data_IF_835998763816
#
_entry.id   IF_835998763816
#
_cell.length_a   1.000
_cell.length_b   1.000
_cell.length_c   1.000
_cell.angle_alpha   90.00
_cell.angle_beta   90.00
_cell.angle_gamma   90.00
#
_symmetry.space_group_name_H-M   'P 1'
#
loop_
_entity.id
_entity.type
_entity.pdbx_description
1 polymer ?
#
# COMPACT_ATOMS: atom_id res chain seq x y z
N UNK A 1 46.96 -39.94 39.11
CA UNK A 1 47.71 -38.44 39.14
C UNK A 1 47.07 -37.22 37.86
N UNK A 2 46.37 -37.09 38.94
CA UNK A 2 45.87 -35.49 37.81
C UNK A 2 44.93 -35.05 36.37
N UNK A 3 43.89 -35.59 37.02
CA UNK A 3 42.85 -34.90 36.11
C UNK A 3 43.27 -33.01 35.95
N UNK A 4 43.22 -33.20 34.68
CA UNK A 4 42.59 -31.45 33.63
C UNK A 4 41.41 -31.48 33.38
N UNK A 5 40.19 -31.08 34.27
CA UNK A 5 39.05 -30.56 33.52
C UNK A 5 39.39 -28.99 32.44
N UNK A 6 39.10 -28.94 31.78
CA UNK A 6 39.05 -27.63 31.05
C UNK A 6 37.21 -27.61 30.74
N UNK A 7 36.90 -26.51 31.59
CA UNK A 7 35.83 -25.31 31.49
C UNK A 7 35.72 -24.75 30.46
N UNK A 8 34.85 -25.11 29.67
CA UNK A 8 34.25 -24.54 28.04
C UNK A 8 33.71 -23.24 28.53
N UNK A 9 33.44 -22.19 28.63
CA UNK A 9 32.70 -21.04 28.80
C UNK A 9 32.00 -20.70 27.51
N UNK A 10 30.38 -21.01 27.63
CA UNK A 10 29.96 -20.61 26.74
C UNK A 10 29.17 -19.03 26.92
N UNK A 11 29.81 -18.75 26.05
CA UNK A 11 28.93 -16.93 26.15
C UNK A 11 27.89 -17.03 25.49
N UNK A 12 26.80 -16.36 25.85
CA UNK A 12 26.03 -16.48 26.09
C UNK A 12 25.77 -14.61 25.18
N UNK A 13 25.42 -14.73 23.92
CA UNK A 13 25.12 -12.96 23.59
C UNK A 13 23.98 -12.95 24.19
N UNK A 14 23.27 -11.91 24.52
CA UNK A 14 22.12 -11.44 24.46
C UNK A 14 21.27 -11.08 23.15
N UNK A 15 20.50 -11.99 23.32
CA UNK A 15 18.94 -11.48 22.33
C UNK A 15 18.72 -10.06 22.62
N UNK A 16 18.85 -9.14 22.16
CA UNK A 16 18.15 -7.53 21.97
C UNK A 16 16.82 -7.89 21.34
N UNK A 17 16.01 -7.72 22.36
CA UNK A 17 14.63 -7.98 22.27
C UNK A 17 14.43 -6.20 21.96
N UNK A 18 13.76 -5.76 20.84
CA UNK A 18 13.13 -4.65 20.24
C UNK A 18 12.35 -4.28 22.47
N UNK A 19 12.46 -3.72 23.28
CA UNK A 19 11.67 -3.57 24.43
C UNK A 19 11.62 -2.20 24.13
N UNK A 20 10.45 -1.53 24.18
CA UNK A 20 9.68 0.00 24.79
C UNK A 20 10.36 0.73 25.34
N UNK A 21 10.70 1.52 24.83
CA UNK A 21 11.09 3.07 25.22
C UNK A 21 10.20 3.51 25.93
N UNK A 22 9.82 3.83 27.19
CA UNK A 22 8.82 4.60 28.16
C UNK A 22 8.58 6.20 27.20
N UNK A 23 7.09 6.15 27.07
CA UNK A 23 7.02 7.85 26.63
C UNK A 23 7.28 8.69 27.86
N UNK A 24 8.25 9.91 27.98
CA UNK A 24 8.51 10.91 28.42
C UNK A 24 7.31 11.47 28.08
N UNK A 25 7.10 12.09 29.86
CA UNK A 25 5.62 12.94 29.57
C UNK A 25 6.18 14.26 29.18
N UNK A 26 5.27 14.63 27.95
CA UNK A 26 5.22 16.21 27.60
C UNK A 26 3.89 16.80 27.86
N UNK A 27 4.08 18.03 28.56
CA UNK A 27 2.74 18.53 29.10
C UNK A 27 1.75 18.76 28.36
N UNK A 28 0.70 18.44 29.05
CA UNK A 28 -0.84 18.79 27.95
C UNK A 28 -0.64 20.61 27.25
N UNK A 29 -0.94 20.45 26.02
CA UNK A 29 -1.45 21.91 25.43
C UNK A 29 -2.76 22.03 25.92
N UNK A 30 -3.30 23.40 26.15
CA UNK A 30 -4.77 24.12 26.65
C UNK A 30 -5.47 23.58 25.43
N UNK A 31 -6.55 22.39 25.45
CA UNK A 31 -7.54 22.32 24.98
C UNK A 31 -9.14 23.45 24.77
N UNK A 32 -9.00 24.50 23.81
CA UNK A 32 -9.96 25.03 23.69
C UNK A 32 -11.28 24.42 23.13
N UNK A 33 -12.13 24.24 24.07
CA UNK A 33 -13.19 24.14 24.00
C UNK A 33 -14.16 24.67 22.77
N UNK A 34 -13.63 24.24 21.85
CA UNK A 34 -14.80 24.66 20.38
C UNK A 34 -16.59 24.20 20.38
N UNK A 35 -17.40 24.59 21.00
CA UNK A 35 -19.03 23.57 21.00
C UNK A 35 -19.25 23.38 19.59
N UNK A 36 -18.97 22.58 19.01
CA UNK A 36 -19.93 22.13 17.69
C UNK A 36 -21.32 21.78 18.18
N UNK A 37 -21.98 21.88 17.10
CA UNK A 37 -23.25 21.90 16.90
C UNK A 37 -23.27 20.68 15.79
N UNK A 38 -23.52 19.83 16.43
CA UNK A 38 -24.02 18.65 15.17
C UNK A 38 -25.35 18.83 14.46
N UNK A 39 -24.83 19.23 13.37
CA UNK A 39 -25.30 19.40 12.29
C UNK A 39 -25.33 17.80 11.53
N UNK A 40 -26.10 17.18 11.92
CA UNK A 40 -26.59 15.87 11.16
C UNK A 40 -26.64 16.11 9.55
N UNK A 41 -25.55 15.86 8.56
CA UNK A 41 -25.81 15.44 7.42
C UNK A 41 -26.53 14.04 6.77
N UNK A 42 -27.92 14.38 6.70
CA UNK A 42 -28.92 13.30 6.08
C UNK A 42 -28.17 12.58 4.99
N UNK A 43 -27.86 11.16 4.95
CA UNK A 43 -26.90 10.67 4.20
C UNK A 43 -27.80 10.19 3.00
N UNK A 44 -29.05 10.79 2.28
CA UNK A 44 -30.02 9.84 1.48
C UNK A 44 -29.81 10.69 -0.23
N UNK A 45 -28.72 11.35 -0.48
CA UNK A 45 -28.63 11.69 -1.83
C UNK A 45 -27.20 11.35 -1.78
N UNK A 46 -26.85 10.34 -2.97
CA UNK A 46 -25.50 10.12 -3.46
C UNK A 46 -24.43 10.88 -4.26
N UNK A 47 -24.50 11.57 -3.76
CA UNK A 47 -23.49 13.16 -3.87
C UNK A 47 -22.34 12.73 -3.34
N UNK A 48 -20.93 12.74 -4.15
CA UNK A 48 -19.58 12.16 -3.71
C UNK A 48 -19.29 13.32 -2.38
N UNK A 49 -18.94 12.57 -1.31
CA UNK A 49 -18.59 13.65 -0.03
C UNK A 49 -17.41 14.15 -0.41
N UNK A 50 -17.16 15.73 -0.83
CA UNK A 50 -15.83 16.02 -0.71
C UNK A 50 -15.67 16.22 0.45
N UNK A 51 -14.51 17.52 0.76
CA UNK A 51 -14.03 18.13 2.19
C UNK A 51 -15.29 19.14 2.31
N UNK A 52 -15.71 18.86 3.67
CA UNK A 52 -16.79 19.85 3.74
C UNK A 52 -16.59 21.59 3.45
N UNK A 53 -17.45 21.80 2.76
CA UNK A 53 -17.54 23.27 2.12
C UNK A 53 -16.70 24.44 3.24
N UNK A 54 -16.59 24.43 4.14
CA UNK A 54 -15.90 25.32 5.37
C UNK A 54 -14.42 25.14 5.50
N UNK A 55 -14.26 23.97 5.06
CA UNK A 55 -12.50 23.52 4.73
C UNK A 55 -12.30 24.18 3.98
N UNK A 56 -12.99 23.85 2.76
CA UNK A 56 -12.51 24.19 1.01
C UNK A 56 -12.31 25.93 1.09
N UNK A 57 -13.01 26.57 1.12
CA UNK A 57 -13.89 28.13 1.64
C UNK A 57 -12.03 28.65 1.82
N UNK A 58 -12.35 27.98 3.51
CA UNK A 58 -10.01 28.27 3.84
C UNK A 58 -9.33 27.85 3.70
N UNK A 59 -9.29 27.15 3.36
CA UNK A 59 -8.05 26.53 1.43
C UNK A 59 -8.22 27.37 0.82
N UNK A 60 -8.80 27.69 0.03
CA UNK A 60 -9.19 28.79 -1.35
C UNK A 60 -9.08 30.23 -0.70
N UNK A 61 -9.29 30.53 0.55
CA UNK A 61 -9.21 31.85 1.01
C UNK A 61 -7.70 32.45 1.12
N UNK A 62 -7.34 31.18 1.84
CA UNK A 62 -5.49 31.42 1.85
C UNK A 62 -4.55 31.27 1.00
N UNK A 63 -5.14 30.21 0.11
CA UNK A 63 -4.05 29.66 -1.06
C UNK A 63 -4.82 29.60 -2.77
N UNK A 64 -5.16 30.70 -3.72
CA UNK A 64 -6.50 29.92 -4.67
C UNK A 64 -5.59 29.36 -5.61
N UNK A 65 -4.31 28.50 -5.26
CA UNK A 65 -3.78 27.21 -5.90
C UNK A 65 -4.95 25.81 -5.53
N UNK A 66 -5.60 25.76 -4.50
CA UNK A 66 -5.92 24.83 -3.69
C UNK A 66 -7.68 24.64 -4.64
N UNK A 67 -8.37 25.90 -5.39
CA UNK A 67 -9.30 25.89 -6.19
C UNK A 67 -8.99 24.60 -7.47
N UNK A 68 -7.81 24.47 -8.13
CA UNK A 68 -7.40 23.82 -9.40
C UNK A 68 -6.94 22.71 -8.05
N UNK A 69 -6.28 22.52 -7.07
CA UNK A 69 -5.73 21.50 -6.95
C UNK A 69 -7.11 20.45 -6.25
N UNK A 70 -7.86 21.09 -5.82
CA UNK A 70 -9.46 19.78 -5.55
C UNK A 70 -10.33 19.97 -6.83
N UNK A 71 -10.19 20.73 -7.40
CA UNK A 71 -10.95 20.00 -8.83
C UNK A 71 -10.13 18.90 -9.55
N UNK A 72 -8.85 19.01 -9.49
CA UNK A 72 -8.06 18.09 -10.35
C UNK A 72 -8.01 16.79 -9.44
N UNK A 73 -8.03 17.18 -8.35
CA UNK A 73 -7.93 15.78 -7.43
C UNK A 73 -9.43 14.53 -7.27
N UNK A 74 -10.32 15.78 -7.12
CA UNK A 74 -12.02 15.05 -7.19
C UNK A 74 -12.16 14.59 -8.54
N UNK A 75 -11.65 15.35 -8.98
CA UNK A 75 -12.02 14.66 -11.28
C UNK A 75 -11.03 13.60 -11.75
N UNK A 76 -10.34 13.19 -10.84
CA UNK A 76 -8.71 12.50 -10.87
C UNK A 76 -9.62 10.96 -10.56
N UNK A 77 -9.26 9.79 -10.85
CA UNK A 77 -9.26 8.68 -9.99
C UNK A 77 -8.04 8.60 -9.22
N UNK A 78 -8.24 8.48 -8.23
CA UNK A 78 -7.11 8.34 -6.85
C UNK A 78 -7.44 7.50 -6.30
N UNK A 79 -5.94 6.44 -6.87
CA UNK A 79 -5.74 5.18 -6.48
C UNK A 79 -4.35 5.09 -5.64
N UNK A 80 -4.78 3.83 -4.25
CA UNK A 80 -3.56 3.36 -3.37
C UNK A 80 -3.06 2.35 -2.82
N UNK A 81 -1.97 2.32 -3.50
CA UNK A 81 -1.45 0.93 -3.69
C UNK A 81 -1.50 -0.27 -2.71
N UNK A 82 -2.27 0.29 -1.33
CA UNK A 82 -1.57 -0.77 -0.13
C UNK A 82 -2.03 0.24 1.18
N UNK A 83 -3.19 -0.39 1.50
CA UNK A 83 -3.62 0.11 3.12
C UNK A 83 -3.46 -1.49 3.83
N UNK A 84 -3.30 -1.37 4.83
CA UNK A 84 -3.59 -2.34 6.23
C UNK A 84 -4.67 -2.54 6.81
N UNK A 85 -5.83 -1.72 6.73
CA UNK A 85 -6.96 -1.52 7.55
C UNK A 85 -7.49 -2.89 7.60
N UNK A 86 -7.41 -3.66 6.63
CA UNK A 86 -7.92 -5.18 6.87
C UNK A 86 -7.64 -5.80 8.03
N UNK A 87 -6.57 -5.63 8.21
CA UNK A 87 -6.07 -6.70 9.82
C UNK A 87 -6.56 -5.92 11.19
N UNK A 88 -7.06 -4.37 11.23
CA UNK A 88 -8.02 -3.70 12.35
C UNK A 88 -9.24 -4.42 11.84
N UNK A 89 -9.88 -4.48 11.03
CA UNK A 89 -11.34 -5.55 10.61
C UNK A 89 -11.26 -6.39 11.41
N UNK A 90 -10.52 -7.32 11.24
CA UNK A 90 -10.33 -8.74 11.47
C UNK A 90 -9.98 -9.14 12.92
N UNK A 91 -8.81 -8.19 13.40
CA UNK A 91 -8.04 -8.45 14.53
C UNK A 91 -8.92 -7.29 15.60
N UNK A 92 -9.61 -6.32 15.49
CA UNK A 92 -10.39 -5.31 16.37
C UNK A 92 -11.74 -5.22 16.18
N UNK A 93 -12.31 -5.68 15.01
CA UNK A 93 -13.67 -5.67 14.56
C UNK A 93 -13.97 -4.58 14.19
N UNK A 94 -12.86 -3.19 13.79
CA UNK A 94 -12.64 -2.21 12.93
C UNK A 94 -13.86 -1.88 11.89
N UNK A 95 -15.31 -1.16 12.31
CA UNK A 95 -15.93 -0.76 11.43
C UNK A 95 -15.81 0.12 10.23
N UNK A 96 -14.86 -0.19 9.34
CA UNK A 96 -14.64 0.51 7.92
C UNK A 96 -15.89 1.40 7.64
N UNK A 97 -16.80 0.98 7.34
CA UNK A 97 -18.38 2.17 7.38
C UNK A 97 -18.52 3.18 7.93
N UNK A 98 -17.62 2.96 9.41
CA UNK A 98 -18.36 4.33 10.63
C UNK A 98 -17.15 5.12 10.46
N UNK A 99 -17.07 6.42 10.70
CA UNK A 99 -16.32 7.76 10.86
C UNK A 99 -15.08 7.15 12.05
N UNK A 100 -13.92 7.23 12.44
CA UNK A 100 -12.90 7.28 13.44
C UNK A 100 -12.22 8.46 13.40
N UNK A 101 -12.04 8.52 14.80
CA UNK A 101 -10.65 9.19 14.82
C UNK A 101 -9.42 8.96 14.05
N UNK A 102 -8.21 9.33 13.36
CA UNK A 102 -6.85 9.32 13.13
C UNK A 102 -6.32 8.89 14.62
N UNK A 103 -5.70 7.69 14.97
CA UNK A 103 -4.45 7.42 16.50
C UNK A 103 -3.39 7.25 16.04
N UNK A 104 -2.37 7.75 16.64
CA UNK A 104 -1.19 7.40 16.17
C UNK A 104 -0.84 5.80 15.85
N UNK A 105 -0.09 5.74 14.58
CA UNK A 105 -0.56 3.99 14.46
C UNK A 105 -1.50 3.35 14.19
N UNK A 106 -2.78 3.55 13.64
CA UNK A 106 -3.84 3.21 13.50
C UNK A 106 -5.00 4.32 13.30
N UNK A 107 -5.95 3.37 12.76
CA UNK A 107 -7.90 4.26 12.24
C UNK A 107 -7.07 6.01 11.17
N UNK A 108 -6.23 5.30 10.38
CA UNK A 108 -5.50 6.39 9.32
C UNK A 108 -6.71 6.38 8.18
N UNK A 109 -7.53 5.30 8.07
CA UNK A 109 -8.49 4.67 6.99
C UNK A 109 -10.08 4.55 7.39
N UNK A 110 -11.09 5.17 6.68
CA UNK A 110 -12.36 4.43 7.25
C UNK A 110 -12.98 4.94 5.67
N UNK A 111 -14.34 4.16 5.03
CA UNK A 111 -14.84 4.93 4.37
C UNK A 111 -15.19 6.32 3.88
N UNK A 112 -16.09 6.89 5.14
CA UNK A 112 -16.62 8.22 5.39
C UNK A 112 -15.18 8.96 4.99
N UNK A 113 -14.03 8.78 5.30
CA UNK A 113 -12.74 9.48 4.96
C UNK A 113 -12.21 9.72 3.65
N UNK A 114 -12.17 8.30 3.32
CA UNK A 114 -12.16 7.95 1.64
C UNK A 114 -12.55 9.13 0.88
N UNK A 115 -13.85 9.04 1.07
CA UNK A 115 -14.65 9.54 -0.22
C UNK A 115 -14.45 11.49 0.90
N UNK A 116 -14.18 11.83 1.88
CA UNK A 116 -13.70 13.16 2.08
C UNK A 116 -12.51 13.61 1.57
N UNK A 117 -11.25 12.28 1.29
CA UNK A 117 -9.90 12.73 0.74
C UNK A 117 -9.76 12.26 -0.76
N UNK A 118 -11.35 12.10 -1.05
CA UNK A 118 -11.21 11.83 -2.54
C UNK A 118 -10.42 10.59 -2.96
N UNK A 119 -10.46 9.58 -2.19
CA UNK A 119 -9.39 8.63 -2.61
C UNK A 119 -10.68 6.97 -3.02
N UNK A 120 -11.05 7.07 -4.18
CA UNK A 120 -11.79 6.25 -5.21
C UNK A 120 -11.24 4.85 -5.23
N UNK A 121 -10.23 4.46 -4.87
CA UNK A 121 -10.14 3.03 -4.49
C UNK A 121 -8.96 2.72 -3.95
N UNK A 122 -8.51 1.37 -3.39
CA UNK A 122 -7.43 1.16 -2.41
C UNK A 122 -7.14 -0.34 -2.91
N UNK A 123 -6.10 -0.84 -2.95
CA UNK A 123 -5.41 -2.28 -2.53
C UNK A 123 -5.78 -1.91 -1.05
N UNK A 124 -6.12 -2.98 -0.73
CA UNK A 124 -6.70 -3.37 0.60
C UNK A 124 -5.77 -4.56 0.79
N UNK A 125 -4.68 -4.63 2.01
CA UNK A 125 -3.68 -5.58 2.20
C UNK A 125 -4.24 -6.63 2.98
N UNK A 126 -4.02 -7.70 2.56
CA UNK A 126 -4.11 -9.26 3.09
C UNK A 126 -3.10 -9.38 3.49
N UNK A 127 -2.55 -9.15 4.53
CA UNK A 127 -1.47 -9.23 5.27
C UNK A 127 -0.92 -10.64 6.32
N UNK A 128 -0.47 -11.40 5.91
CA UNK A 128 -0.11 -12.22 6.97
C UNK A 128 1.04 -12.24 7.47
N UNK A 129 1.03 -12.09 8.54
CA UNK A 129 2.25 -12.33 9.46
C UNK A 129 3.08 -13.06 9.29
N UNK A 130 4.39 -13.59 9.32
CA UNK A 130 5.79 -14.31 9.52
C UNK A 130 5.44 -15.87 10.25
N UNK A 131 4.48 -15.52 11.98
CA UNK A 131 4.24 -16.04 12.81
C UNK A 131 2.85 -17.42 12.81
N UNK A 132 2.27 -16.91 11.25
CA UNK A 132 1.75 -18.23 11.23
C UNK A 132 2.43 -19.66 10.29
N UNK A 133 3.59 -19.16 10.07
CA UNK A 133 4.45 -19.93 9.11
C UNK A 133 4.12 -19.97 7.93
N UNK A 134 4.63 -20.97 7.43
CA UNK A 134 4.71 -21.12 5.72
C UNK A 134 3.32 -22.49 5.10
N UNK A 135 2.61 -22.72 6.26
CA UNK A 135 1.34 -23.59 5.82
C UNK A 135 0.39 -22.91 5.54
N UNK A 136 -0.77 -24.16 6.21
CA UNK A 136 -2.07 -24.38 5.93
C UNK A 136 -2.46 -22.97 6.83
N UNK A 137 -2.06 -22.95 7.95
CA UNK A 137 -2.42 -21.36 8.74
C UNK A 137 -2.65 -20.31 8.43
N UNK A 138 -1.06 -20.15 7.47
CA UNK A 138 -0.89 -18.62 6.72
C UNK A 138 -2.19 -18.40 5.42
N UNK A 139 -2.46 -19.23 4.91
CA UNK A 139 -3.32 -19.21 4.12
C UNK A 139 -4.93 -19.58 4.98
N UNK A 140 -4.85 -20.23 5.82
CA UNK A 140 -6.49 -19.69 6.70
C UNK A 140 -6.62 -17.89 7.07
N UNK A 141 -5.51 -17.54 7.43
CA UNK A 141 -5.28 -16.50 7.45
C UNK A 141 -5.54 -15.35 6.86
N UNK A 142 -5.38 -15.48 5.67
CA UNK A 142 -5.47 -14.91 4.58
C UNK A 142 -7.04 -15.02 3.94
N UNK A 143 -7.50 -16.00 4.36
CA UNK A 143 -8.99 -16.18 3.92
C UNK A 143 -10.19 -15.68 4.60
N UNK A 144 -9.33 -16.13 6.27
CA UNK A 144 -10.38 -15.42 7.57
C UNK A 144 -10.75 -13.71 6.83
N UNK A 145 -9.61 -13.13 6.52
CA UNK A 145 -9.53 -11.52 6.10
C UNK A 145 -9.84 -10.97 5.31
N UNK A 146 -10.04 -11.57 3.92
CA UNK A 146 -10.80 -11.95 2.57
C UNK A 146 -11.98 -12.09 2.92
N UNK A 147 -12.50 -12.78 3.90
CA UNK A 147 -14.26 -13.18 4.12
C UNK A 147 -14.39 -12.08 4.97
N UNK A 148 -13.81 -11.40 6.02
CA UNK A 148 -14.22 -10.22 6.81
C UNK A 148 -14.09 -8.52 5.71
N UNK A 149 -12.97 -8.68 5.34
CA UNK A 149 -13.44 -7.35 4.15
C UNK A 149 -14.40 -7.47 3.13
N UNK A 150 -14.86 -8.57 2.47
CA UNK A 150 -16.01 -9.06 1.38
C UNK A 150 -16.64 -8.84 2.22
N UNK A 151 -17.56 -9.25 3.86
CA UNK A 151 -18.30 -9.00 4.57
C UNK A 151 -18.76 -7.78 4.85
N UNK A 152 -17.74 -6.91 5.16
CA UNK A 152 -18.17 -5.36 5.28
C UNK A 152 -18.36 -4.82 4.44
N UNK A 153 -17.51 -4.55 3.50
CA UNK A 153 -17.61 -4.11 1.95
C UNK A 153 -19.10 -4.76 1.04
N UNK A 154 -19.46 -5.50 1.46
CA UNK A 154 -20.81 -6.00 0.65
C UNK A 154 -21.77 -5.19 1.27
N UNK A 155 -21.80 -5.22 2.53
CA UNK A 155 -22.59 -4.84 3.81
C UNK A 155 -23.06 -2.59 3.35
N UNK A 156 -22.42 -1.92 2.83
CA UNK A 156 -21.60 -0.70 2.47
C UNK A 156 -22.24 -0.48 1.02
N UNK A 157 -23.10 0.70 0.87
CA UNK A 157 -23.88 1.05 -0.57
C UNK A 157 -22.67 2.18 -1.06
N UNK A 158 -21.87 2.69 -0.49
CA UNK A 158 -20.69 3.29 -0.49
C UNK A 158 -19.27 2.32 -1.05
N UNK A 159 -19.60 1.34 -0.86
CA UNK A 159 -17.85 0.50 -0.86
C UNK A 159 -18.57 -0.55 -1.84
N UNK A 160 -17.63 -0.92 -2.99
CA UNK A 160 -17.66 -2.33 -3.93
C UNK A 160 -15.97 -2.80 -4.08
N UNK A 161 -16.04 -4.37 -4.08
CA UNK A 161 -15.00 -4.95 -4.01
C UNK A 161 -14.50 -4.41 -5.55
N UNK A 162 -13.60 -4.34 -6.85
CA UNK A 162 -13.02 -4.20 -7.92
C UNK A 162 -12.31 -5.72 -8.25
N UNK A 163 -12.26 -5.97 -9.23
CA UNK A 163 -11.52 -6.85 -9.66
C UNK A 163 -10.34 -6.73 -10.74
N UNK A 164 -11.03 -5.55 -11.70
CA UNK A 164 -10.41 -5.03 -12.49
C UNK A 164 -10.73 -3.66 -12.88
N UNK A 165 -9.60 -3.16 -13.52
CA UNK A 165 -9.40 -1.55 -13.52
C UNK A 165 -10.62 -1.20 -14.62
N UNK A 166 -11.58 -2.06 -15.37
CA UNK A 166 -12.76 -1.61 -15.43
C UNK A 166 -13.31 -1.38 -14.67
N UNK A 167 -14.13 -2.05 -12.98
CA UNK A 167 -14.44 -2.07 -12.14
C UNK A 167 -14.06 -0.78 -11.47
N UNK A 168 -12.87 -0.35 -11.28
CA UNK A 168 -12.26 0.32 -10.42
C UNK A 168 -12.75 1.72 -10.88
N UNK A 169 -12.84 2.32 -12.42
CA UNK A 169 -13.58 2.74 -13.25
C UNK A 169 -14.97 3.60 -12.92
N UNK A 170 -15.82 1.88 -13.54
CA UNK A 170 -17.00 2.48 -13.26
C UNK A 170 -17.39 2.41 -11.68
N UNK A 171 -16.87 2.45 -10.66
CA UNK A 171 -17.35 2.76 -8.94
C UNK A 171 -17.21 3.35 -9.04
N UNK A 172 -15.73 4.11 -9.40
CA UNK A 172 -15.21 5.84 -8.91
C UNK A 172 -16.48 6.27 -9.74
N UNK A 173 -16.90 6.48 -10.64
CA UNK A 173 -17.78 7.42 -11.50
C UNK A 173 -19.57 7.53 -10.86
N UNK A 174 -19.56 6.19 -10.34
CA UNK A 174 -20.61 6.27 -9.61
C UNK A 174 -20.55 6.76 -8.32
N UNK A 175 -19.63 7.60 -7.89
CA UNK A 175 -19.14 7.78 -6.30
C UNK A 175 -19.21 6.91 -5.47
N UNK A 176 -18.35 6.02 -5.32
CA UNK A 176 -18.28 4.99 -4.82
C UNK A 176 -17.07 4.56 -4.78
N UNK A 177 -16.11 4.15 -3.63
CA UNK A 177 -15.26 3.38 -3.18
C UNK A 177 -14.72 2.65 -3.42
N UNK A 178 -13.81 1.64 -4.90
CA UNK A 178 -13.82 0.47 -4.83
C UNK A 178 -12.38 -0.13 -4.19
N UNK A 179 -12.45 -1.22 -3.49
CA UNK A 179 -11.93 -2.00 -2.51
C UNK A 179 -10.98 -3.39 -3.84
N UNK A 180 -9.71 -3.39 -3.89
CA UNK A 180 -8.79 -4.31 -4.19
C UNK A 180 -8.25 -4.88 -3.24
N UNK A 181 -8.22 -6.45 -3.99
CA UNK A 181 -7.40 -7.18 -2.66
C UNK A 181 -5.97 -7.21 -2.79
N UNK A 182 -4.88 -6.88 -2.13
CA UNK A 182 -3.38 -7.63 -2.54
C UNK A 182 -3.17 -8.68 -1.45
N UNK A 183 -2.70 -10.16 -1.27
CA UNK A 183 -2.13 -10.57 -0.94
C UNK A 183 -0.80 -10.09 -0.13
N UNK A 184 -0.52 -9.82 0.98
CA UNK A 184 1.13 -9.71 1.13
C UNK A 184 1.48 -10.69 2.53
N UNK A 185 2.70 -10.95 1.64
CA UNK A 185 3.27 -12.35 2.28
C UNK A 185 2.82 -13.57 1.50
N UNK A 186 3.90 -13.53 0.55
CA UNK A 186 3.88 -14.48 -0.62
C UNK A 186 3.74 -16.06 -0.11
N UNK A 187 4.65 -16.16 1.16
CA UNK A 187 4.30 -17.38 2.47
C UNK A 187 2.89 -18.36 2.54
N UNK A 188 2.26 -17.15 2.44
CA UNK A 188 0.49 -18.21 2.23
C UNK A 188 -0.22 -18.55 1.08
N UNK A 189 0.77 -18.51 0.10
CA UNK A 189 1.03 -19.72 -1.17
C UNK A 189 0.92 -20.87 -0.96
N UNK A 190 1.97 -21.38 -0.13
CA UNK A 190 2.54 -22.85 0.54
C UNK A 190 3.15 -23.03 -0.84
N UNK A 191 4.00 -22.32 -1.43
CA UNK A 191 4.36 -22.23 -3.02
C UNK A 191 4.25 -23.31 -3.98
N UNK A 192 2.73 -23.09 -3.69
CA UNK A 192 1.15 -24.19 -4.30
C UNK A 192 0.33 -22.59 -5.09
N UNK A 193 0.50 -23.47 -7.02
CA UNK A 193 0.12 -22.74 -7.56
C UNK A 193 -1.47 -23.03 -7.37
N UNK A 194 -1.97 -24.04 -7.30
CA UNK A 194 -3.87 -24.36 -6.62
C UNK A 194 -4.42 -23.22 -5.47
N UNK A 195 -3.43 -23.40 -4.29
CA UNK A 195 -3.29 -21.66 -3.24
C UNK A 195 -3.76 -20.50 -4.14
N UNK A 196 -2.44 -20.40 -4.57
CA UNK A 196 -2.76 -18.99 -5.47
C UNK A 196 -4.01 -18.92 -6.08
N UNK A 197 -4.12 -19.73 -7.17
CA UNK A 197 -5.80 -19.65 -8.30
C UNK A 197 -6.72 -19.66 -7.00
N UNK A 198 -7.18 -20.27 -5.94
CA UNK A 198 -7.79 -20.11 -4.43
C UNK A 198 -7.99 -18.88 -4.36
N UNK A 199 -6.82 -18.15 -3.88
CA UNK A 199 -6.78 -16.77 -3.56
C UNK A 199 -7.32 -15.45 -4.63
N UNK A 200 -7.17 -15.89 -5.92
CA UNK A 200 -7.52 -15.25 -6.75
C UNK A 200 -8.93 -15.50 -7.11
N UNK A 201 -9.47 -16.25 -7.24
CA UNK A 201 -11.09 -16.72 -7.14
C UNK A 201 -12.09 -16.00 -5.81
N UNK A 202 -11.21 -15.95 -4.94
CA UNK A 202 -11.62 -14.96 -3.87
C UNK A 202 -11.11 -13.66 -3.92
N UNK A 203 -10.30 -13.07 -4.96
CA UNK A 203 -10.66 -11.92 -5.30
C UNK A 203 -9.09 -10.76 -5.28
N UNK A 204 -7.86 -11.68 -4.83
CA UNK A 204 -6.74 -11.36 -4.96
C UNK A 204 -6.18 -11.04 -6.42
N UNK A 205 -5.75 -9.64 -6.28
CA UNK A 205 -5.30 -8.98 -7.48
C UNK A 205 -3.72 -8.69 -7.40
N UNK A 206 -3.11 -8.39 -6.56
CA UNK A 206 -1.37 -8.63 -6.36
C UNK A 206 -1.25 -9.52 -5.33
N UNK A 207 0.50 -10.31 -5.50
CA UNK A 207 0.59 -10.65 -4.32
C UNK A 207 2.28 -10.42 -4.17
N UNK A 208 2.46 -9.50 -2.86
CA UNK A 208 3.54 -8.91 -2.14
C UNK A 208 4.58 -10.51 -2.33
N UNK A 209 5.59 -10.88 -3.04
CA UNK A 209 5.85 -12.37 -3.17
C UNK A 209 6.96 -12.33 -1.43
N UNK A 210 7.58 -11.48 -1.11
CA UNK A 210 7.67 -11.73 0.52
C UNK A 210 7.40 -10.71 1.49
N UNK A 211 6.94 -10.64 2.73
CA UNK A 211 7.27 -9.13 3.56
C UNK A 211 8.40 -9.59 4.40
N UNK A 212 8.44 -9.42 5.55
CA UNK A 212 9.45 -9.07 6.15
C UNK A 212 10.79 -10.65 6.64
N UNK A 213 10.45 -11.56 6.18
CA UNK A 213 10.92 -12.55 5.89
C UNK A 213 10.87 -13.62 4.45
N UNK A 214 12.22 -14.31 4.24
CA UNK A 214 12.96 -15.01 3.45
C UNK A 214 11.68 -15.95 3.37
N UNK A 215 11.37 -16.75 2.53
CA UNK A 215 9.92 -17.80 2.50
C UNK A 215 10.52 -18.81 1.17
N UNK A 216 9.89 -20.20 1.03
CA UNK A 216 10.05 -21.29 0.78
C UNK A 216 10.80 -21.27 -0.92
N UNK A 217 10.54 -19.81 -1.36
CA UNK A 217 10.59 -19.80 -2.97
C UNK A 217 10.97 -18.09 -3.39
N UNK A 218 11.32 -17.15 -2.16
CA UNK A 218 11.88 -15.89 -2.95
C UNK A 218 12.61 -15.14 -1.10
N UNK A 219 13.70 -14.60 -1.58
CA UNK A 219 14.40 -14.02 -0.58
C UNK A 219 13.69 -12.07 -0.43
N UNK A 220 13.48 -12.14 0.85
CA UNK A 220 13.24 -10.55 1.34
C UNK A 220 14.37 -9.55 1.57
N UNK A 221 14.26 -8.34 1.74
CA UNK A 221 15.15 -7.40 1.98
C UNK A 221 15.29 -7.37 3.41
N UNK A 222 14.82 -7.66 4.33
CA UNK A 222 14.98 -7.72 5.64
C UNK A 222 14.99 -9.10 6.18
N UNK A 223 15.44 -9.88 5.69
CA UNK A 223 15.73 -11.15 6.08
C UNK A 223 17.25 -11.56 5.35
N UNK A 224 17.50 -13.05 5.94
CA UNK A 224 19.17 -13.87 5.49
C UNK A 224 18.53 -14.69 4.36
N UNK A 225 19.38 -14.04 2.90
CA UNK A 225 19.35 -14.57 1.66
C UNK A 225 19.16 -16.57 1.77
N UNK A 226 18.29 -16.58 1.35
CA UNK A 226 18.32 -18.27 0.72
C UNK A 226 18.67 -18.67 -0.50
N UNK A 227 17.89 -17.89 -1.26
CA UNK A 227 18.10 -18.21 -2.50
C UNK A 227 19.00 -17.91 -3.67
N UNK A 228 19.08 -16.76 -3.43
CA UNK A 228 20.24 -15.88 -3.70
C UNK A 228 19.38 -14.71 -4.97
N UNK A 229 17.52 -14.64 -4.49
CA UNK A 229 16.99 -14.45 -5.49
C UNK A 229 15.47 -14.92 -5.43
N UNK A 230 14.70 -15.94 -6.67
CA UNK A 230 13.54 -16.66 -6.87
C UNK A 230 14.27 -18.12 -7.25
N UNK A 231 13.55 -18.91 -6.20
CA UNK A 231 14.06 -20.05 -6.71
C UNK A 231 13.25 -20.80 -7.94
N UNK A 232 12.88 -22.11 -8.49
CA UNK A 232 12.44 -22.47 -9.40
C UNK A 232 10.53 -22.15 -9.39
N UNK A 233 9.92 -22.70 -7.77
CA UNK A 233 8.96 -23.00 -7.73
C UNK A 233 8.31 -21.10 -7.54
N UNK A 234 9.57 -19.87 -7.47
CA UNK A 234 9.10 -18.47 -7.46
C UNK A 234 8.82 -18.43 -8.84
N UNK A 235 10.01 -19.16 -9.72
CA UNK A 235 9.31 -18.50 -10.98
C UNK A 235 8.74 -19.30 -11.73
N UNK A 236 7.69 -20.31 -11.08
CA UNK A 236 6.75 -20.95 -12.01
C UNK A 236 4.98 -20.05 -11.23
N UNK A 237 5.61 -19.49 -10.22
CA UNK A 237 4.43 -18.87 -9.98
C UNK A 237 4.13 -17.66 -10.08
N UNK A 238 5.43 -17.21 -10.63
CA UNK A 238 5.50 -15.58 -11.40
C UNK A 238 4.11 -15.92 -12.59
N UNK A 239 5.23 -16.88 -13.26
CA UNK A 239 4.48 -17.63 -14.88
C UNK A 239 2.71 -17.28 -14.52
N UNK A 240 2.20 -18.41 -13.68
CA UNK A 240 1.06 -18.34 -13.10
C UNK A 240 0.17 -16.99 -12.54
N UNK A 241 1.19 -16.12 -12.36
CA UNK A 241 0.70 -14.97 -11.44
C UNK A 241 0.44 -13.90 -12.87
N UNK A 242 0.92 -13.92 -13.62
CA UNK A 242 0.95 -13.25 -15.10
C UNK A 242 -0.23 -14.43 -16.09
N UNK A 243 -0.60 -15.19 -15.91
CA UNK A 243 -1.15 -16.08 -16.42
C UNK A 243 -2.54 -15.89 -16.03
N UNK A 244 -2.89 -15.55 -14.68
CA UNK A 244 -4.13 -15.30 -13.84
C UNK A 244 -4.26 -13.52 -14.00
N UNK A 245 -3.63 -12.60 -14.23
CA UNK A 245 -3.41 -11.14 -14.27
C UNK A 245 -3.49 -10.78 -13.09
N UNK A 246 -2.40 -11.43 -11.92
CA UNK A 246 -2.20 -10.89 -10.06
C UNK A 246 -1.39 -10.39 -11.06
N UNK A 247 -0.87 -8.98 -10.55
CA UNK A 247 0.34 -8.27 -10.42
C UNK A 247 1.12 -9.32 -9.49
N UNK A 248 2.44 -8.90 -9.78
CA UNK A 248 3.88 -8.99 -9.04
C UNK A 248 3.70 -7.57 -8.30
N UNK A 249 3.64 -7.65 -6.38
CA UNK A 249 4.29 -6.63 -6.27
C UNK A 249 5.39 -6.89 -5.23
N UNK A 250 7.05 -6.09 -5.96
CA UNK A 250 8.41 -6.18 -5.12
C UNK A 250 8.41 -5.74 -4.21
N UNK A 251 7.88 -4.77 -3.52
CA UNK A 251 7.89 -4.46 -2.29
C UNK A 251 8.57 -5.39 -0.90
N UNK A 252 9.19 -5.01 -0.02
CA UNK A 252 9.15 -5.85 0.25
C UNK A 252 10.84 -7.02 -0.02
N UNK A 253 10.68 -7.19 -1.22
CA UNK A 253 12.15 -8.28 -1.83
C UNK A 253 13.25 -7.67 -1.52
N UNK A 254 14.08 -8.97 -1.56
CA UNK A 254 15.60 -8.60 -1.97
C UNK A 254 16.06 -7.72 -3.52
N UNK A 255 17.06 -7.41 -3.79
CA UNK A 255 17.14 -6.74 -4.82
C UNK A 255 17.62 -8.32 -5.92
N UNK A 256 17.89 -8.92 -5.71
CA UNK A 256 18.19 -10.16 -6.27
C UNK A 256 16.78 -10.83 -6.76
N UNK A 257 16.33 -10.71 -5.65
CA UNK A 257 14.34 -11.60 -6.12
C UNK A 257 14.08 -10.11 -7.10
N UNK A 258 13.89 -8.85 -6.87
CA UNK A 258 13.80 -8.15 -7.62
C UNK A 258 13.80 -8.18 -9.28
N UNK A 259 15.25 -8.21 -9.33
CA UNK A 259 16.04 -8.52 -10.80
C UNK A 259 15.06 -9.72 -11.43
N UNK A 260 15.25 -11.31 -10.67
CA UNK A 260 14.66 -12.06 -11.12
C UNK A 260 13.72 -12.62 -11.09
N UNK A 261 12.56 -11.65 -10.34
CA UNK A 261 10.80 -11.38 -10.96
C UNK A 261 10.90 -10.27 -12.28
N UNK A 262 11.84 -9.83 -12.46
CA UNK A 262 11.77 -8.79 -13.68
C UNK A 262 12.31 -9.86 -14.84
N UNK A 263 13.24 -10.49 -14.98
CA UNK A 263 13.71 -11.81 -16.22
C UNK A 263 12.77 -12.50 -16.31
N UNK A 264 11.68 -12.88 -15.25
CA UNK A 264 10.74 -13.95 -15.45
C UNK A 264 9.64 -13.54 -16.58
N UNK A 265 8.78 -12.09 -15.65
CA UNK A 265 7.30 -11.75 -15.93
C UNK A 265 7.13 -11.15 -16.96
N UNK A 266 6.28 -11.58 -17.63
CA UNK A 266 5.59 -10.75 -18.93
C UNK A 266 4.46 -9.60 -19.32
N UNK A 267 4.20 -9.56 -18.13
CA UNK A 267 3.50 -8.06 -17.36
C UNK A 267 4.06 -7.05 -16.59
N UNK A 268 3.97 -5.94 -16.60
CA UNK A 268 4.33 -4.73 -15.73
C UNK A 268 4.21 -5.15 -14.59
N UNK A 269 5.26 -5.40 -13.28
CA UNK A 269 5.31 -5.09 -11.80
C UNK A 269 4.83 -4.10 -11.31
N UNK A 270 4.32 -4.23 -10.04
CA UNK A 270 4.00 -2.74 -8.80
C UNK A 270 5.02 -2.78 -8.30
N UNK A 271 5.72 -1.67 -7.08
CA UNK A 271 5.92 -1.75 -6.04
C UNK A 271 4.99 -1.13 -5.15
N UNK A 272 3.94 -1.76 -4.38
CA UNK A 272 2.62 -1.49 -3.65
C UNK A 272 2.85 0.12 -2.91
N UNK A 273 4.27 0.03 -2.21
CA UNK A 273 4.80 0.64 -0.96
C UNK A 273 6.01 0.90 -0.96
N UNK A 274 7.08 1.98 -1.75
CA UNK A 274 8.13 1.28 -1.72
C UNK A 274 8.49 3.20 -2.43
N UNK A 275 9.40 3.43 -1.41
CA UNK A 275 10.53 4.91 -1.45
C UNK A 275 11.81 4.77 -2.35
N UNK A 276 12.63 6.39 -2.53
CA UNK A 276 13.80 5.98 -2.90
C UNK A 276 14.84 5.76 -1.87
N UNK A 277 16.05 4.94 -2.33
CA UNK A 277 17.41 5.17 -1.87
C UNK A 277 18.17 5.48 -1.55
N UNK A 278 18.21 6.58 -2.81
CA UNK A 278 19.22 7.52 -3.06
C UNK A 278 18.65 8.71 -2.19
N UNK A 279 17.65 8.72 -1.73
CA UNK A 279 17.17 9.99 -0.70
C UNK A 279 17.41 9.32 0.73
N UNK A 280 16.90 8.27 1.14
CA UNK A 280 17.55 7.36 2.06
C UNK A 280 17.86 6.36 2.17
N UNK A 281 18.68 5.91 2.62
CA UNK A 281 19.78 4.70 2.22
C UNK A 281 19.01 3.87 3.55
N UNK A 282 17.73 2.96 2.91
CA UNK A 282 17.10 1.65 3.77
C UNK A 282 16.37 0.72 2.98
N UNK A 283 16.91 -0.84 3.75
CA UNK A 283 16.68 -2.05 2.60
C UNK A 283 15.62 -1.99 2.07
N UNK A 284 14.67 -1.31 2.27
CA UNK A 284 13.19 -1.87 1.57
C UNK A 284 13.04 -0.28 0.66
N UNK A 285 13.77 0.40 0.42
CA UNK A 285 14.04 1.54 -0.70
C UNK A 285 14.53 1.10 -1.81
N UNK A 286 13.92 1.50 -3.10
CA UNK A 286 14.53 1.05 -4.09
C UNK A 286 15.30 1.81 -4.86
N UNK A 287 16.75 1.15 -5.37
CA UNK A 287 18.05 1.86 -6.09
C UNK A 287 17.32 2.77 -7.14
N UNK A 288 18.06 3.85 -8.24
CA UNK A 288 18.09 4.40 -9.12
C UNK A 288 17.88 3.19 -10.34
N UNK A 289 18.93 2.01 -10.14
CA UNK A 289 19.03 0.94 -11.07
C UNK A 289 17.55 0.60 -11.18
N UNK A 290 17.13 0.26 -9.76
CA UNK A 290 15.64 -0.58 -10.06
C UNK A 290 14.67 -0.04 -10.42
N UNK A 291 14.92 1.28 -10.32
CA UNK A 291 13.96 2.43 -11.01
C UNK A 291 13.81 2.12 -12.49
N UNK A 292 14.89 2.46 -13.00
CA UNK A 292 15.48 2.55 -15.05
C UNK A 292 14.77 1.17 -15.00
N UNK A 293 15.49 -0.08 -14.34
CA UNK A 293 14.46 -1.82 -14.53
C UNK A 293 13.04 -1.72 -14.35
N UNK A 294 12.25 -1.34 -13.83
CA UNK A 294 11.12 -1.23 -13.54
C UNK A 294 10.22 0.15 -14.65
N UNK A 295 11.14 0.53 -15.10
CA UNK A 295 10.32 1.72 -15.87
C UNK A 295 10.41 0.86 -17.44
N UNK A 296 11.47 0.26 -17.53
CA UNK A 296 11.93 -0.42 -18.77
C UNK A 296 10.73 -1.93 -18.75
N UNK A 297 10.31 -2.43 -17.28
CA UNK A 297 9.57 -3.86 -17.57
C UNK A 297 8.12 -2.48 -17.82
N UNK A 298 7.98 -1.35 -17.79
CA UNK A 298 6.55 -0.70 -17.81
C UNK A 298 5.62 -0.55 -16.43
N UNK A 299 6.52 -1.26 -15.22
CA UNK A 299 5.82 -1.12 -13.73
C UNK A 299 5.76 0.69 -13.07
N UNK A 300 4.53 0.29 -12.03
CA UNK A 300 4.76 1.32 -11.54
C UNK A 300 5.53 1.57 -9.56
N UNK A 301 6.19 2.20 -9.35
CA UNK A 301 6.45 2.44 -8.15
C UNK A 301 5.30 3.00 -6.96
N UNK A 302 5.07 2.96 -6.24
CA UNK A 302 3.73 3.81 -5.46
C UNK A 302 4.46 4.38 -3.96
N UNK A 303 4.69 5.54 -3.62
CA UNK A 303 5.33 5.93 -2.74
C UNK A 303 5.01 5.95 -1.43
N UNK A 304 5.72 5.36 -0.59
CA UNK A 304 5.53 4.54 1.05
C UNK A 304 5.45 6.14 1.81
N UNK A 305 4.64 6.02 2.80
CA UNK A 305 4.71 7.21 3.94
C UNK A 305 4.91 7.44 5.26
N UNK A 306 5.58 6.10 5.32
CA UNK A 306 6.46 5.66 6.59
C UNK A 306 7.79 6.69 6.99
N UNK A 307 7.68 7.35 7.64
CA UNK A 307 8.66 8.53 8.32
C UNK A 307 9.98 7.28 8.24
N UNK A 308 10.50 6.38 8.46
CA UNK A 308 11.56 5.58 8.68
C UNK A 308 11.85 5.28 7.46
N UNK A 309 11.11 5.27 5.95
CA UNK A 309 11.74 4.94 4.88
C UNK A 309 11.70 6.11 4.24
N UNK A 310 11.23 7.37 4.46
CA UNK A 310 11.15 8.49 3.99
C UNK A 310 12.73 9.59 4.24
N UNK A 311 12.68 9.26 5.94
CA UNK A 311 14.01 9.97 6.06
C UNK A 311 15.03 9.12 7.32
N UNK A 312 14.33 8.32 7.79
CA UNK A 312 14.80 7.89 8.96
C UNK A 312 14.30 8.13 10.41
N UNK A 313 13.16 8.89 10.33
CA UNK A 313 12.49 9.04 11.66
C UNK A 313 11.34 10.33 11.24
N UNK A 314 11.33 11.91 11.68
CA UNK A 314 10.26 12.38 11.64
C UNK A 314 10.07 12.83 10.24
N UNK A 315 8.88 12.96 9.28
CA UNK A 315 8.83 13.33 8.46
C UNK A 315 7.31 14.39 7.84
N UNK A 316 7.16 15.14 7.15
CA UNK A 316 6.40 15.56 6.59
C UNK A 316 6.06 15.74 5.35
N UNK A 317 4.51 16.19 4.58
CA UNK A 317 4.39 15.96 3.11
C UNK A 317 5.68 16.50 2.11
N UNK A 318 6.36 17.56 2.51
CA UNK A 318 7.34 17.60 1.59
C UNK A 318 8.74 16.67 1.38
N UNK A 319 8.88 15.90 2.07
CA UNK A 319 9.65 14.38 2.31
C UNK A 319 9.04 14.06 1.46
N UNK A 320 7.46 13.26 1.28
CA UNK A 320 6.82 12.59 0.55
C UNK A 320 6.74 12.90 -1.01
N UNK A 321 6.74 14.38 -1.56
CA UNK A 321 6.80 14.72 -2.28
C UNK A 321 8.34 15.34 -3.23
N UNK A 322 9.18 15.06 -2.23
CA UNK A 322 10.74 14.98 -2.75
C UNK A 322 10.84 13.41 -3.02
N UNK A 323 10.10 12.40 -2.37
CA UNK A 323 10.15 10.89 -3.12
C UNK A 323 9.85 10.52 -4.43
N UNK A 324 8.17 11.59 -3.88
CA UNK A 324 7.57 11.45 -5.44
C UNK A 324 8.65 12.12 -6.82
N UNK A 325 8.84 13.29 -6.65
CA UNK A 325 9.81 13.81 -7.62
C UNK A 325 11.53 12.91 -8.26
N UNK A 326 11.77 12.43 -6.99
CA UNK A 326 13.46 11.69 -6.92
C UNK A 326 12.29 10.45 -8.05
N UNK A 327 11.59 9.82 -7.88
CA UNK A 327 10.93 8.79 -8.61
C UNK A 327 10.64 9.06 -9.75
N UNK A 328 10.08 9.69 -10.11
CA UNK A 328 9.72 10.39 -11.46
C UNK A 328 10.74 11.04 -12.03
N UNK A 329 12.34 12.17 -11.75
CA UNK A 329 12.91 12.05 -12.12
C UNK A 329 13.58 10.58 -12.67
N UNK A 330 13.97 9.83 -12.17
CA UNK A 330 14.91 8.49 -12.42
C UNK A 330 14.30 7.65 -13.34
N UNK A 331 13.02 7.08 -12.85
CA UNK A 331 12.09 6.29 -14.00
C UNK A 331 10.91 6.89 -14.88
N UNK A 332 10.49 8.28 -14.85
CA UNK A 332 9.58 8.95 -15.68
C UNK A 332 8.74 8.85 -14.78
N UNK A 333 7.67 10.18 -15.13
CA UNK A 333 6.20 10.00 -14.54
C UNK A 333 4.89 9.51 -14.38
N UNK A 334 5.46 8.48 -15.63
CA UNK A 334 4.37 6.95 -15.84
C UNK A 334 5.05 6.05 -15.03
N UNK A 335 5.26 6.27 -14.36
CA UNK A 335 6.07 5.33 -13.25
C UNK A 335 5.84 5.04 -11.97
N UNK A 336 5.25 6.26 -11.69
CA UNK A 336 5.60 6.43 -9.66
C UNK A 336 3.69 6.51 -9.81
N UNK A 337 3.18 5.93 -8.33
CA UNK A 337 1.74 6.46 -7.87
C UNK A 337 2.14 6.75 -6.21
N UNK A 338 0.72 6.33 -5.38
CA UNK A 338 0.89 6.47 -3.81
C UNK A 338 0.60 4.53 -3.43
N UNK A 339 1.21 4.83 -2.71
CA UNK A 339 0.92 3.72 -1.60
C UNK A 339 1.27 3.65 -0.01
N UNK A 340 0.15 4.46 0.44
CA UNK A 340 0.75 5.42 1.89
C UNK A 340 1.10 4.15 2.91
N UNK A 341 0.94 2.96 3.05
CA UNK A 341 0.79 2.01 4.05
C UNK A 341 -0.29 2.44 4.92
N UNK A 342 -1.19 2.94 5.28
CA UNK A 342 -2.37 3.04 6.00
C UNK A 342 -2.38 2.15 6.85
N UNK A 343 -2.70 2.54 8.22
CA UNK A 343 -2.88 1.66 9.13
C UNK A 343 -1.75 0.14 9.39
N UNK A 344 -0.81 0.21 8.42
CA UNK A 344 0.44 -0.52 8.23
C UNK A 344 1.82 -0.26 9.08
N UNK A 345 1.66 1.52 9.46
CA UNK A 345 2.76 1.87 10.14
C UNK A 345 2.46 2.63 11.27
N UNK A 346 3.73 2.57 12.33
CA UNK A 346 3.24 2.95 13.20
C UNK A 346 3.00 4.82 13.51
N UNK A 347 3.90 5.38 12.51
CA UNK A 347 3.53 6.73 12.20
C UNK A 347 3.50 6.98 11.01
N UNK A 348 3.04 8.41 10.40
CA UNK A 348 2.89 8.72 9.11
C UNK A 348 3.58 10.33 8.95
N UNK A 349 3.32 11.08 8.15
CA UNK A 349 4.06 12.75 7.94
C UNK A 349 3.17 13.41 8.76
N UNK A 350 3.36 14.39 9.00
CA UNK A 350 3.44 15.63 9.80
C UNK A 350 2.44 16.30 8.31
N UNK A 351 0.83 16.84 8.71
CA UNK A 351 0.10 16.76 7.52
C UNK A 351 -0.31 15.98 6.46
N UNK A 352 0.03 14.42 6.39
CA UNK A 352 -0.15 13.37 5.60
C UNK A 352 -1.02 12.26 6.99
N UNK A 353 -1.69 12.79 8.60
CA UNK A 353 -1.76 11.64 9.05
C UNK A 353 -3.13 11.02 8.77
N UNK A 354 -3.89 11.38 8.12
CA UNK A 354 -5.14 10.41 7.69
C UNK A 354 -5.09 10.47 6.03
N UNK A 355 -6.67 9.56 5.67
CA UNK A 355 -6.53 9.58 4.03
C UNK A 355 -7.33 10.82 3.70
N UNK A 356 -7.83 11.53 4.97
CA UNK A 356 -8.98 12.89 4.50
C UNK A 356 -7.80 13.88 4.15
N UNK A 357 -6.28 13.55 4.30
CA UNK A 357 -5.41 14.71 3.63
C UNK A 357 -4.67 14.18 2.08
N UNK A 358 -5.05 13.40 1.60
CA UNK A 358 -4.71 13.32 0.02
C UNK A 358 -4.57 14.32 -0.64
N UNK A 359 -5.58 15.09 -0.91
CA UNK A 359 -5.63 16.47 -1.75
C UNK A 359 -4.42 17.72 -1.75
N UNK A 360 -3.92 17.21 -0.20
CA UNK A 360 -2.76 18.27 -0.24
C UNK A 360 -1.36 17.58 -0.74
N UNK A 361 -1.37 16.25 -1.47
CA UNK A 361 -0.27 15.75 -2.53
C UNK A 361 -0.24 16.73 -3.23
N UNK A 362 -1.74 16.72 -3.92
CA UNK A 362 -2.11 17.63 -5.22
C UNK A 362 -1.94 18.78 -5.63
N UNK A 363 -1.87 19.48 -4.24
CA UNK A 363 -1.89 21.10 -4.30
C UNK A 363 -0.38 20.82 -4.06
N UNK A 364 0.27 19.95 -3.02
CA UNK A 364 2.24 20.08 -3.11
C UNK A 364 2.60 19.98 -4.56
N UNK A 365 2.32 19.52 -5.12
CA UNK A 365 2.69 18.41 -6.36
C UNK A 365 2.51 20.03 -7.31
N UNK A 366 0.90 20.84 -7.82
CA UNK A 366 1.22 21.66 -8.11
C UNK A 366 1.61 23.04 -8.01
N UNK A 367 2.02 23.21 -6.61
CA UNK A 367 2.90 23.96 -5.95
C UNK A 367 4.15 24.05 -6.69
N UNK A 368 4.97 22.83 -7.00
CA UNK A 368 5.86 22.58 -7.24
C UNK A 368 6.06 22.27 -9.17
N UNK A 369 4.65 23.36 -9.29
CA UNK A 369 5.03 23.41 -10.91
C UNK A 369 4.57 22.31 -11.85
N UNK A 370 3.94 20.77 -11.34
CA UNK A 370 3.85 19.93 -11.57
C UNK A 370 2.23 20.00 -12.92
N UNK A 371 2.64 19.75 -14.79
CA UNK A 371 0.90 19.68 -14.87
C UNK A 371 0.35 19.00 -14.39
N UNK A 372 -1.21 19.26 -14.62
CA UNK A 372 -2.45 18.41 -14.32
C UNK A 372 -1.97 17.06 -15.00
N UNK A 373 -2.31 16.99 -15.90
CA UNK A 373 -1.72 15.79 -16.58
C UNK A 373 -0.73 14.48 -16.13
N UNK A 374 0.52 15.25 -15.36
CA UNK A 374 1.00 13.98 -14.58
C UNK A 374 0.58 14.23 -13.26
N UNK A 375 0.47 15.02 -12.96
CA UNK A 375 -0.27 15.50 -10.86
C UNK A 375 -1.43 13.75 -11.48
N UNK A 376 -2.52 14.03 -12.47
CA UNK A 376 -3.28 12.58 -12.99
C UNK A 376 -2.73 11.51 -12.91
N UNK A 377 -1.82 11.00 -13.56
CA UNK A 377 -0.68 9.74 -13.50
C UNK A 377 -0.56 9.10 -12.15
N UNK A 378 0.14 10.30 -11.44
CA UNK A 378 0.81 9.94 -9.84
C UNK A 378 -0.24 9.57 -9.31
N UNK A 379 -1.80 10.43 -9.07
CA UNK A 379 -2.94 10.29 -8.42
C UNK A 379 -3.25 8.65 -8.34
N UNK A 380 -3.28 8.14 -9.77
CA UNK A 380 -3.82 6.77 -9.65
C UNK A 380 -3.81 6.51 -10.93
N UNK A 381 -3.68 7.05 -12.16
CA UNK A 381 -3.24 6.94 -13.56
C UNK A 381 -2.40 5.45 -14.09
N UNK A 382 -1.18 5.89 -13.46
CA UNK A 382 -0.46 4.96 -14.10
C UNK A 382 -0.55 3.78 -13.07
N UNK A 383 -1.45 3.18 -11.85
CA UNK A 383 -1.57 1.99 -11.32
C UNK A 383 -2.38 1.41 -11.92
N UNK A 384 -3.59 2.21 -12.40
CA UNK A 384 -4.74 1.80 -13.40
C UNK A 384 -3.88 1.28 -14.39
N UNK A 385 -2.97 1.75 -15.47
CA UNK A 385 -2.70 1.77 -16.80
C UNK A 385 -2.00 -0.23 -16.52
N UNK A 386 -1.41 0.15 -15.18
CA UNK A 386 -0.24 -1.30 -15.12
C UNK A 386 -1.78 -2.34 -14.66
N UNK A 387 -2.94 -1.94 -14.00
CA UNK A 387 -3.68 -3.14 -13.83
C UNK A 387 -4.03 -3.71 -15.14
N UNK A 388 -4.76 -2.89 -15.88
CA UNK A 388 -5.01 -2.92 -17.18
C UNK A 388 -3.80 -3.72 -18.21
N UNK A 389 -2.76 -3.46 -18.16
CA UNK A 389 -2.02 -4.15 -18.98
C UNK A 389 -1.99 -5.66 -18.60
N UNK A 390 -1.35 -6.08 -17.51
CA UNK A 390 -1.64 -7.30 -16.58
C UNK A 390 -2.66 -8.14 -17.27
N UNK A 391 -4.05 -7.18 -16.87
CA UNK A 391 -5.28 -8.15 -17.45
C UNK A 391 -4.81 -8.41 -19.31
N UNK A 392 -4.47 -7.28 -19.57
CA UNK A 392 -4.52 -7.78 -21.25
C UNK A 392 -3.27 -8.98 -21.28
N UNK A 393 -2.43 -8.68 -20.59
CA UNK A 393 -0.90 -10.04 -20.35
C UNK A 393 -1.57 -11.36 -20.44
N UNK A 394 -2.40 -11.44 -19.21
CA UNK A 394 -3.27 -12.88 -18.63
C UNK A 394 -4.08 -13.25 -19.74
N UNK A 395 -5.07 -12.22 -20.63
CA UNK A 395 -5.79 -12.65 -22.14
C UNK A 395 -4.77 -13.12 -23.07
N UNK A 396 -3.79 -12.66 -23.39
CA UNK A 396 -2.44 -13.14 -24.47
C UNK A 396 -2.40 -14.62 -23.99
N UNK A 397 -2.08 -14.79 -22.24
CA UNK A 397 -1.74 -16.19 -21.86
C UNK A 397 -2.95 -17.15 -21.88
N UNK A 398 -3.94 -17.09 -22.29
CA UNK A 398 -5.34 -17.81 -22.27
C UNK A 398 -5.62 -17.83 -20.94
N UNK A 399 -5.22 -16.88 -19.77
CA UNK A 399 -5.69 -16.81 -18.65
C UNK A 399 -7.31 -16.83 -18.68
N UNK A 400 -8.01 -17.68 -17.54
CA UNK A 400 -9.00 -17.18 -17.05
C UNK A 400 -9.65 -15.95 -17.41
N UNK A 401 -10.83 -15.29 -17.44
CA UNK A 401 -11.35 -13.85 -17.35
C UNK A 401 -11.69 -13.51 -15.85
N UNK A 402 -11.34 -12.92 -15.57
CA UNK A 402 -11.55 -12.06 -13.94
C UNK A 402 -12.88 -12.30 -13.58
N UNK A 403 -12.92 -12.83 -12.77
CA UNK A 403 -14.28 -13.65 -11.56
C UNK A 403 -14.98 -12.43 -10.59
#
# INVERSE_FOLDING_TARGET
MLALLAFAAVLALPLVACADAPAADAPPMPVRAASASADTVDASDGGAVALPDSTVRRLVAGDPLWADALRIHYDAVVLDGHVDTPSLMLDEGYAFGERHQALAGSAHLDLPRMAEGGLDAAFFSIYVSRTYGEGQAATDRALAMLTEVGRQTNALPGAETARTAADVRRIAREGRQAVLLGLEGGHALQADADVLRHLWANGIRYVTLTHANTNAWADASTDAPRWGGLNETGRDLVREMNRLGVLLDLSHVSDSTFYDALAVTEAPVILSHSSARALHDHVRNVSDDMLRALAENGGVVMVNFYPLYLTGGEADLDDVLDHVEHLARVAGVDHVGLGSDFDGVPSLPEGLGEVSRLPWITHGLLARGWPEADVRKVLGGNALRVLEEAERVAARLGGPPPR
#
